data_IF_258596027371
#
_entry.id   IF_258596027371
#
_cell.length_a   1.000
_cell.length_b   1.000
_cell.length_c   1.000
_cell.angle_alpha   90.00
_cell.angle_beta   90.00
_cell.angle_gamma   90.00
#
_symmetry.space_group_name_H-M   'P 1'
#
loop_
_entity.id
_entity.type
_entity.pdbx_description
1 polymer ?
#
# COMPACT_ATOMS: atom_id res chain seq x y z
N UNK A 1 3.65 -3.41 12.53
CA UNK A 1 5.08 -3.74 11.60
C UNK A 1 6.38 -3.54 11.60
N UNK A 2 7.39 -3.62 11.65
CA UNK A 2 8.56 -2.09 11.82
C UNK A 2 9.58 -2.97 10.69
N UNK A 3 9.91 -2.01 9.70
CA UNK A 3 11.09 -2.06 8.76
C UNK A 3 11.96 -1.34 9.25
N UNK A 4 13.14 -1.67 9.06
CA UNK A 4 14.18 -0.99 8.42
C UNK A 4 14.99 -1.17 7.25
N UNK A 5 15.29 0.05 6.79
CA UNK A 5 16.01 -0.34 5.14
C UNK A 5 17.52 0.37 5.08
N UNK A 6 18.25 0.14 4.14
CA UNK A 6 19.52 1.09 3.80
C UNK A 6 19.13 1.25 2.61
N UNK A 7 18.93 2.84 2.17
CA UNK A 7 18.63 2.96 0.57
C UNK A 7 19.67 3.41 -0.24
N UNK A 8 20.45 2.81 -1.00
CA UNK A 8 21.81 3.76 -2.15
C UNK A 8 20.76 4.84 -3.29
N UNK A 9 21.06 6.05 -3.21
CA UNK A 9 20.76 6.78 -4.39
C UNK A 9 22.14 7.47 -5.16
N UNK A 10 21.36 7.34 -6.34
CA UNK A 10 21.99 7.60 -7.45
C UNK A 10 21.28 8.75 -8.01
N UNK A 11 21.70 10.19 -7.84
CA UNK A 11 21.47 11.36 -8.67
C UNK A 11 21.91 11.55 -9.89
N UNK A 12 20.93 11.70 -11.02
CA UNK A 12 21.90 12.49 -12.13
C UNK A 12 21.23 13.85 -12.70
N UNK A 13 22.39 14.66 -12.40
CA UNK A 13 21.88 15.79 -12.54
C UNK A 13 22.20 16.18 -14.28
N UNK A 14 21.13 17.14 -14.41
CA UNK A 14 21.25 17.63 -16.33
C UNK A 14 22.48 18.36 -16.65
N UNK A 15 23.80 18.18 -15.97
CA UNK A 15 25.17 18.54 -16.43
C UNK A 15 26.23 17.14 -15.91
N UNK A 16 25.73 16.41 -16.15
CA UNK A 16 26.38 14.67 -16.78
C UNK A 16 27.31 14.33 -15.07
N UNK A 17 27.20 14.63 -14.17
CA UNK A 17 27.86 14.44 -13.22
C UNK A 17 27.17 13.83 -12.02
N UNK A 18 27.44 12.30 -11.60
CA UNK A 18 26.82 11.88 -10.80
C UNK A 18 26.69 12.37 -9.21
N UNK A 19 26.01 12.41 -8.54
CA UNK A 19 25.91 12.47 -7.22
C UNK A 19 25.66 11.65 -6.56
N UNK A 20 25.86 10.52 -5.61
CA UNK A 20 25.23 9.64 -4.83
C UNK A 20 24.85 9.91 -3.35
N UNK A 21 24.12 8.77 -2.65
CA UNK A 21 24.30 9.47 -1.05
C UNK A 21 23.74 7.89 -0.55
N UNK A 22 24.03 7.60 0.24
CA UNK A 22 23.13 6.55 1.05
C UNK A 22 22.44 7.07 2.26
N UNK A 23 21.54 6.48 2.66
CA UNK A 23 20.89 7.00 3.98
C UNK A 23 20.12 5.58 4.45
N UNK A 24 19.88 5.26 6.00
CA UNK A 24 19.04 4.74 6.82
C UNK A 24 17.62 5.23 6.50
N UNK A 25 16.76 4.81 6.47
CA UNK A 25 15.12 4.50 6.75
C UNK A 25 14.16 3.83 7.27
N UNK A 26 13.73 4.51 8.81
CA UNK A 26 12.99 3.66 9.83
C UNK A 26 12.01 3.90 9.87
N UNK A 27 10.72 2.97 9.41
CA UNK A 27 9.34 2.45 9.52
C UNK A 27 8.62 1.87 10.49
N UNK A 28 7.37 2.16 10.81
CA UNK A 28 6.70 1.68 11.70
C UNK A 28 5.13 1.51 11.06
N UNK A 29 4.49 0.28 10.93
CA UNK A 29 3.19 0.68 11.08
C UNK A 29 2.05 -0.04 11.64
N UNK A 30 1.12 0.06 11.47
CA UNK A 30 0.02 -0.33 12.68
C UNK A 30 -1.35 -0.37 11.69
N UNK A 31 -1.65 -1.49 11.92
CA UNK A 31 -3.32 -1.56 11.08
C UNK A 31 -4.39 -2.26 12.41
N UNK A 32 -5.72 -1.39 12.15
CA UNK A 32 -7.05 -2.26 13.04
C UNK A 32 -7.99 -2.67 11.57
N UNK A 33 -8.48 -3.66 11.52
CA UNK A 33 -9.58 -4.09 10.43
C UNK A 33 -10.75 -4.80 11.26
N UNK A 34 -11.99 -4.37 10.98
CA UNK A 34 -12.77 -5.03 11.52
C UNK A 34 -13.73 -5.33 10.21
N UNK A 35 -14.36 -6.22 10.09
CA UNK A 35 -15.12 -6.74 9.17
C UNK A 35 -16.31 -7.98 9.60
N UNK A 36 -17.49 -8.19 9.06
CA UNK A 36 -18.47 -8.95 9.63
C UNK A 36 -19.29 -9.54 8.34
N UNK A 37 -18.89 -10.81 7.88
CA UNK A 37 -19.73 -11.56 7.10
C UNK A 37 -21.16 -12.07 7.44
N UNK A 38 -21.98 -11.53 6.59
CA UNK A 38 -23.53 -11.45 6.61
C UNK A 38 -23.93 -12.67 4.89
N UNK A 39 -24.40 -13.64 5.86
CA UNK A 39 -25.09 -14.98 4.36
C UNK A 39 -25.89 -14.16 4.18
N UNK A 40 -26.57 -14.41 2.76
CA UNK A 40 -27.44 -13.63 2.03
C UNK A 40 -28.71 -14.67 2.02
N UNK A 41 -28.22 -16.08 1.64
CA UNK A 41 -28.73 -17.32 1.06
C UNK A 41 -28.30 -18.28 1.62
N UNK A 42 -28.92 -19.12 1.09
CA UNK A 42 -28.44 -20.80 1.71
C UNK A 42 -27.46 -21.01 0.44
N UNK A 43 -27.41 -20.68 -0.81
CA UNK A 43 -26.82 -21.14 -1.83
C UNK A 43 -25.48 -20.44 -2.19
N UNK A 44 -24.79 -19.90 -0.12
CA UNK A 44 -23.56 -19.19 -0.19
C UNK A 44 -23.05 -18.01 -0.54
N UNK A 45 -24.27 -16.90 -0.64
CA UNK A 45 -23.89 -15.71 -1.50
C UNK A 45 -23.96 -15.06 0.15
N UNK A 46 -22.84 -14.23 0.15
CA UNK A 46 -22.78 -13.32 1.27
C UNK A 46 -22.24 -11.66 0.91
N UNK A 47 -22.50 -10.88 1.84
CA UNK A 47 -21.85 -9.29 1.93
C UNK A 47 -20.97 -9.37 3.35
N UNK A 48 -20.56 -8.84 3.50
CA UNK A 48 -19.12 -8.09 4.44
C UNK A 48 -18.68 -6.97 4.14
N UNK A 49 -19.20 -6.00 5.16
CA UNK A 49 -18.97 -4.69 5.38
C UNK A 49 -17.69 -4.94 5.92
N UNK A 50 -16.62 -4.03 6.06
CA UNK A 50 -15.41 -3.69 6.38
C UNK A 50 -14.91 -2.43 6.68
N UNK A 51 -14.50 -2.12 7.76
CA UNK A 51 -13.03 -0.88 7.91
C UNK A 51 -12.26 -1.13 8.70
N UNK A 52 -11.30 -0.34 8.21
CA UNK A 52 -9.85 -0.29 8.14
C UNK A 52 -9.26 0.59 9.26
N UNK A 53 -8.56 0.94 9.68
CA UNK A 53 -7.67 2.30 9.96
C UNK A 53 -6.12 1.50 9.83
N UNK A 54 -5.12 2.16 9.10
CA UNK A 54 -3.80 2.20 9.14
C UNK A 54 -3.47 3.46 9.42
N UNK A 55 -2.36 3.45 10.54
CA UNK A 55 -1.31 3.74 10.95
C UNK A 55 -0.07 3.94 10.18
N UNK A 56 1.00 4.90 9.86
CA UNK A 56 2.36 4.71 9.37
C UNK A 56 3.01 5.62 9.98
N UNK A 57 4.06 5.93 10.69
CA UNK A 57 5.55 6.29 10.53
C UNK A 57 6.59 6.24 9.86
N UNK A 58 7.21 7.04 9.09
CA UNK A 58 8.38 7.27 8.51
C UNK A 58 9.17 8.06 9.38
N UNK A 59 10.48 7.77 9.60
CA UNK A 59 11.52 8.78 10.34
C UNK A 59 12.04 9.63 9.22
N UNK A 60 12.51 10.70 9.85
CA UNK A 60 13.35 11.58 9.16
C UNK A 60 14.15 11.14 8.70
N UNK A 61 15.19 11.81 7.57
CA UNK A 61 16.22 11.31 7.49
C UNK A 61 17.29 12.58 6.90
N UNK A 62 18.62 12.29 7.44
CA UNK A 62 19.56 13.33 7.04
C UNK A 62 20.74 13.04 6.28
N UNK A 63 21.26 13.53 5.43
CA UNK A 63 22.55 12.63 4.57
C UNK A 63 22.94 13.58 3.98
N UNK A 64 24.56 13.65 3.60
CA UNK A 64 24.92 14.51 3.12
C UNK A 64 25.57 13.38 1.39
N UNK A 65 25.20 14.49 0.59
CA UNK A 65 25.67 13.86 -0.95
C UNK A 65 27.47 13.98 -0.82
N UNK A 66 27.83 12.98 -1.85
CA UNK A 66 29.09 13.14 -2.60
C UNK A 66 29.46 14.71 -2.86
N UNK A 67 28.58 14.91 -2.66
CA UNK A 67 28.91 16.83 -3.41
C UNK A 67 28.53 17.95 -2.31
N UNK A 68 28.87 17.50 -1.09
CA UNK A 68 28.56 18.28 0.03
C UNK A 68 27.41 18.60 -0.23
N UNK A 69 26.04 18.45 -0.70
CA UNK A 69 25.08 18.62 -0.20
C UNK A 69 23.91 18.31 0.79
N UNK A 70 23.46 18.99 1.44
CA UNK A 70 22.94 18.48 2.65
C UNK A 70 21.52 17.98 2.38
N UNK A 71 20.84 17.03 2.84
CA UNK A 71 19.19 16.64 2.65
C UNK A 71 18.70 16.35 3.52
N UNK A 72 17.60 16.87 4.04
CA UNK A 72 17.02 16.50 5.29
C UNK A 72 15.59 16.76 4.43
N UNK A 73 15.07 15.34 5.18
CA UNK A 73 13.54 14.95 4.93
C UNK A 73 12.77 15.28 5.93
N UNK A 74 11.73 15.63 6.26
CA UNK A 74 11.45 16.03 7.33
C UNK A 74 10.93 13.69 7.78
N UNK A 75 10.29 13.77 8.88
CA UNK A 75 9.32 12.43 9.56
C UNK A 75 7.77 12.61 8.44
N UNK A 76 7.15 11.41 8.50
CA UNK A 76 6.15 11.51 7.72
C UNK A 76 5.08 10.38 8.73
N UNK A 77 3.75 10.97 8.77
CA UNK A 77 2.98 9.98 9.58
C UNK A 77 1.69 9.92 8.14
N UNK A 78 1.40 8.66 8.19
CA UNK A 78 0.52 8.38 7.37
C UNK A 78 -1.06 8.00 8.17
N UNK A 79 -2.23 8.52 7.97
CA UNK A 79 -3.05 7.76 8.74
C UNK A 79 -4.34 7.59 7.54
N UNK A 80 -4.50 6.29 7.73
CA UNK A 80 -5.32 6.09 5.94
C UNK A 80 -6.80 5.64 6.78
N UNK A 81 -7.88 6.05 6.71
CA UNK A 81 -9.14 5.08 6.97
C UNK A 81 -9.39 4.38 5.46
N UNK A 82 -10.09 3.29 5.25
CA UNK A 82 -10.96 2.89 4.16
C UNK A 82 -12.37 2.43 4.72
N UNK A 83 -13.07 2.17 4.20
CA UNK A 83 -14.27 1.66 4.63
C UNK A 83 -15.01 1.22 3.24
N UNK A 84 -15.64 -0.29 3.17
CA UNK A 84 -15.57 -0.91 1.94
C UNK A 84 -16.89 -2.20 2.40
N UNK A 85 -17.17 -3.24 1.46
CA UNK A 85 -17.58 -4.21 1.40
C UNK A 85 -17.51 -4.95 0.87
N UNK A 86 -17.27 -6.15 0.67
CA UNK A 86 -17.13 -7.67 0.05
C UNK A 86 -18.21 -8.10 -0.17
N UNK A 87 -18.45 -8.19 -1.83
CA UNK A 87 -20.23 -9.23 -1.39
C UNK A 87 -19.30 -10.71 -2.78
N UNK A 88 -19.49 -11.41 -2.21
CA UNK A 88 -18.86 -12.57 -2.55
C UNK A 88 -20.00 -13.90 -2.47
N UNK A 89 -19.30 -15.40 -3.31
CA UNK A 89 -20.56 -16.13 -2.87
C UNK A 89 -19.22 -17.98 -2.87
N UNK A 90 -19.52 -18.34 -1.72
CA UNK A 90 -18.62 -19.34 -1.09
C UNK A 90 -19.36 -20.50 -1.48
N UNK A 91 -18.66 -21.66 -2.31
CA UNK A 91 -19.47 -22.77 -2.47
C UNK A 91 -18.57 -23.97 -1.37
N UNK A 92 -19.11 -24.58 -0.08
CA UNK A 92 -17.64 -24.82 0.44
C UNK A 92 -18.05 -26.83 0.53
N UNK A 93 -19.45 -26.87 0.22
CA UNK A 93 -20.03 -27.80 -0.18
C UNK A 93 -19.93 -28.63 -1.50
N UNK A 94 -19.53 -28.18 -2.29
CA UNK A 94 -19.26 -28.39 -3.63
C UNK A 94 -17.81 -29.29 -3.81
N UNK A 95 -18.00 -30.40 -4.78
CA UNK A 95 -17.23 -31.29 -5.24
C UNK A 95 -15.77 -30.77 -5.26
N UNK A 96 -15.92 -29.62 -6.25
CA UNK A 96 -14.67 -28.31 -6.58
C UNK A 96 -15.15 -27.49 -5.76
N UNK A 97 -14.56 -26.65 -4.44
CA UNK A 97 -14.85 -25.52 -4.16
C UNK A 97 -14.42 -24.18 -4.78
N UNK A 98 -15.42 -23.69 -5.44
CA UNK A 98 -15.00 -21.92 -5.90
C UNK A 98 -15.71 -21.09 -4.81
N UNK A 99 -14.77 -20.01 -5.00
CA UNK A 99 -15.27 -18.57 -4.12
C UNK A 99 -14.66 -17.97 -5.08
N UNK A 100 -15.70 -17.15 -4.93
CA UNK A 100 -15.53 -15.54 -5.63
C UNK A 100 -16.17 -14.40 -5.18
N UNK A 101 -15.51 -13.32 -5.20
CA UNK A 101 -15.87 -11.65 -4.65
C UNK A 101 -15.50 -10.71 -5.22
N UNK A 102 -16.42 -9.94 -5.21
CA UNK A 102 -16.15 -8.51 -5.76
C UNK A 102 -16.10 -7.25 -4.57
N UNK A 103 -14.79 -6.76 -4.16
CA UNK A 103 -14.44 -6.07 -3.45
C UNK A 103 -14.59 -4.50 -3.86
N UNK A 104 -15.21 -3.70 -3.10
CA UNK A 104 -15.05 -2.07 -3.02
C UNK A 104 -15.19 -1.41 -1.77
N UNK A 105 -13.98 -0.05 -2.11
CA UNK A 105 -13.51 0.13 -1.11
C UNK A 105 -13.04 1.81 -1.17
N UNK A 106 -13.40 2.79 -0.37
CA UNK A 106 -12.98 4.09 -0.13
C UNK A 106 -12.27 4.29 0.67
N UNK A 107 -11.09 4.81 0.35
CA UNK A 107 -9.94 5.21 1.01
C UNK A 107 -10.09 6.85 1.40
N UNK A 108 -9.06 7.15 2.73
CA UNK A 108 -8.84 8.28 2.61
C UNK A 108 -7.70 8.90 3.64
N UNK A 109 -6.26 9.33 3.29
CA UNK A 109 -5.62 9.77 3.62
C UNK A 109 -5.90 10.94 4.40
N UNK A 110 -5.45 10.88 5.80
CA UNK A 110 -6.38 12.44 6.86
C UNK A 110 -4.56 12.74 6.97
N UNK A 111 -3.69 12.47 6.80
CA UNK A 111 -2.37 12.95 6.78
C UNK A 111 -1.32 12.73 5.66
N UNK A 112 0.10 12.75 6.26
CA UNK A 112 0.86 12.98 4.82
C UNK A 112 0.96 13.99 4.40
N UNK A 113 1.37 15.27 5.50
CA UNK A 113 2.39 15.66 4.48
C UNK A 113 3.81 15.60 5.00
N UNK A 114 4.86 15.78 3.91
CA UNK A 114 6.22 15.49 3.95
C UNK A 114 6.96 16.77 3.37
N UNK A 115 7.94 16.87 4.22
CA UNK A 115 8.42 18.29 3.59
C UNK A 115 10.57 17.64 2.85
N UNK A 116 10.75 18.53 2.46
CA UNK A 116 12.57 18.00 2.11
C UNK A 116 12.88 19.15 2.21
N UNK A 117 14.08 19.57 2.61
CA UNK A 117 15.17 20.66 2.90
C UNK A 117 16.61 20.21 2.20
N UNK A 118 16.81 20.96 0.93
CA UNK A 118 18.38 20.99 0.88
C UNK A 118 19.13 22.06 0.70
N UNK A 119 20.06 22.04 1.02
CA UNK A 119 21.16 23.23 1.10
C UNK A 119 22.49 22.71 0.39
N UNK A 120 22.98 23.60 -0.47
CA UNK A 120 24.18 23.27 -1.40
C UNK A 120 25.15 23.96 -0.22
N UNK A 121 26.49 23.54 -0.83
CA UNK A 121 27.55 24.13 -0.38
C UNK A 121 28.18 26.02 -0.49
N UNK A 122 27.45 25.74 -1.49
CA UNK A 122 27.73 27.74 -2.11
C UNK A 122 26.12 28.55 -1.65
N UNK A 123 25.86 27.99 -0.39
CA UNK A 123 24.52 28.22 0.66
C UNK A 123 23.30 28.65 -0.29
N UNK A 124 22.72 28.26 -1.67
CA UNK A 124 22.01 27.50 -1.98
C UNK A 124 21.05 26.79 -0.90
N UNK A 125 19.81 26.97 -1.20
CA UNK A 125 18.62 26.39 -0.21
C UNK A 125 17.73 26.17 -0.77
N UNK A 126 16.93 24.29 -1.00
CA UNK A 126 15.50 24.90 -1.60
C UNK A 126 14.51 24.03 -0.33
N UNK A 127 13.25 24.54 -0.53
CA UNK A 127 12.51 23.91 0.24
C UNK A 127 11.73 23.27 -0.63
N UNK A 128 11.03 22.29 -0.62
CA UNK A 128 9.97 21.62 -0.58
C UNK A 128 9.19 20.48 -0.28
N UNK A 129 7.95 20.98 0.08
CA UNK A 129 6.61 20.05 0.31
C UNK A 129 5.73 19.46 -0.18
N UNK A 130 5.02 18.48 0.52
CA UNK A 130 3.92 17.52 -0.45
C UNK A 130 2.95 17.08 0.54
N UNK A 131 1.25 17.68 -0.10
CA UNK A 131 0.50 17.14 0.72
C UNK A 131 0.22 15.85 0.32
N UNK A 132 -0.26 14.63 0.79
CA UNK A 132 -0.51 13.52 0.17
C UNK A 132 -1.73 13.09 0.92
N UNK A 133 -2.39 14.05 1.57
CA UNK A 133 -4.00 14.14 1.90
C UNK A 133 -4.93 13.95 0.56
N UNK A 134 -5.60 12.77 0.08
CA UNK A 134 -6.26 12.41 -0.56
C UNK A 134 -7.52 11.27 -0.32
N UNK A 135 -8.65 11.12 -1.32
CA UNK A 135 -9.38 10.20 -1.29
C UNK A 135 -9.43 9.47 -2.65
N UNK A 136 -9.64 8.26 -2.40
CA UNK A 136 -9.45 7.36 -3.63
C UNK A 136 -10.80 6.18 -3.13
N UNK A 137 -10.72 5.53 -4.47
CA UNK A 137 -11.67 3.97 -4.69
C UNK A 137 -10.49 3.20 -4.90
N UNK A 138 -10.85 1.89 -4.77
CA UNK A 138 -10.37 0.79 -5.13
C UNK A 138 -11.78 -0.32 -5.57
N UNK A 139 -11.54 -1.22 -6.53
CA UNK A 139 -12.16 -2.27 -7.07
C UNK A 139 -11.30 -3.31 -7.16
N UNK A 140 -11.71 -4.87 -6.77
CA UNK A 140 -11.34 -5.77 -6.73
C UNK A 140 -12.15 -7.14 -6.97
N UNK A 141 -11.57 -7.74 -7.88
CA UNK A 141 -12.59 -9.20 -8.06
C UNK A 141 -11.06 -9.87 -8.01
N UNK A 142 -11.81 -10.85 -7.06
CA UNK A 142 -10.77 -12.10 -6.21
C UNK A 142 -11.83 -13.68 -6.69
N UNK A 143 -11.01 -14.41 -6.55
CA UNK A 143 -11.49 -15.84 -6.15
C UNK A 143 -10.53 -17.21 -5.97
N UNK A 144 -10.66 -17.74 -5.45
CA UNK A 144 -10.04 -18.90 -4.74
C UNK A 144 -10.77 -20.58 -5.32
N UNK A 145 -9.76 -20.96 -5.82
CA UNK A 145 -10.59 -22.34 -6.56
C UNK A 145 -9.84 -23.96 -5.97
N UNK A 146 -10.37 -24.68 -5.22
CA UNK A 146 -10.13 -25.67 -4.52
C UNK A 146 -9.45 -27.18 -5.45
N UNK A 147 -8.66 -27.28 -6.00
CA UNK A 147 -8.28 -28.21 -6.91
C UNK A 147 -8.47 -29.33 -6.34
N UNK A 148 -8.19 -29.56 -4.98
CA UNK A 148 -8.15 -30.71 -4.17
C UNK A 148 -8.05 -30.09 -2.75
N UNK A 149 -8.10 -31.63 -1.87
CA UNK A 149 -7.72 -31.30 -0.34
C UNK A 149 -6.82 -30.66 -0.12
N UNK A 150 -5.49 -30.87 -0.65
CA UNK A 150 -4.24 -30.32 -0.62
C UNK A 150 -4.15 -29.01 -1.59
N UNK A 151 -4.31 -28.92 -2.10
CA UNK A 151 -4.00 -27.74 -3.23
C UNK A 151 -5.31 -26.59 -3.67
N UNK A 152 -4.90 -25.46 -3.32
CA UNK A 152 -5.80 -23.99 -3.51
C UNK A 152 -5.19 -23.02 -4.33
N UNK A 153 -5.38 -22.70 -5.60
CA UNK A 153 -5.33 -21.79 -7.04
C UNK A 153 -6.40 -20.49 -6.17
N UNK A 154 -5.76 -19.34 -6.16
CA UNK A 154 -6.38 -18.27 -5.75
C UNK A 154 -5.70 -17.29 -6.19
N UNK A 155 -6.37 -16.13 -6.87
CA UNK A 155 -6.00 -15.35 -7.70
C UNK A 155 -6.86 -13.81 -7.39
N UNK A 156 -6.65 -12.17 -7.67
CA UNK A 156 -7.29 -11.57 -7.59
C UNK A 156 -6.62 -10.24 -8.99
N UNK A 157 -7.48 -9.15 -8.88
CA UNK A 157 -7.10 -8.06 -9.60
C UNK A 157 -8.11 -7.04 -8.89
N UNK A 158 -7.12 -6.13 -8.73
CA UNK A 158 -7.19 -4.50 -8.35
C UNK A 158 -7.10 -3.38 -9.24
N UNK A 159 -7.99 -2.49 -9.29
CA UNK A 159 -7.51 -1.06 -9.54
C UNK A 159 -8.20 -0.06 -8.80
N UNK A 160 -7.23 0.98 -8.99
CA UNK A 160 -7.52 2.29 -8.13
C UNK A 160 -7.93 3.48 -8.88
N UNK A 161 -9.07 4.16 -8.65
CA UNK A 161 -9.65 5.37 -8.75
C UNK A 161 -9.77 7.18 -8.11
N UNK A 162 -8.98 8.17 -8.35
CA UNK A 162 -9.77 8.83 -7.92
C UNK A 162 -8.51 9.79 -7.20
N UNK A 163 -7.21 9.35 -7.27
CA UNK A 163 -6.79 10.09 -6.68
C UNK A 163 -5.21 10.08 -7.65
N UNK A 164 -4.24 11.41 -7.61
CA UNK A 164 -3.00 11.39 -8.74
C UNK A 164 -2.10 10.02 -8.09
N UNK A 165 -2.27 9.26 -6.97
CA UNK A 165 -1.56 8.52 -6.65
C UNK A 165 -2.00 7.15 -6.79
N UNK A 166 -2.49 6.75 -7.78
CA UNK A 166 -3.49 5.54 -7.76
C UNK A 166 -2.45 4.03 -8.36
N UNK A 167 -2.45 3.12 -8.24
CA UNK A 167 -1.64 2.29 -8.97
C UNK A 167 -3.67 1.43 -9.72
N UNK A 168 -2.59 1.51 -11.55
CA UNK A 168 -3.63 2.02 -12.08
C UNK A 168 -4.16 0.18 -12.39
N UNK A 169 -3.27 -0.74 -12.03
CA UNK A 169 -3.87 -2.44 -11.92
C UNK A 169 -2.97 -3.34 -11.26
N UNK A 170 -3.35 -3.61 -9.76
CA UNK A 170 -2.45 -4.42 -9.49
C UNK A 170 -3.03 -6.15 -9.54
N UNK A 171 -2.18 -7.25 -10.14
CA UNK A 171 -2.39 -8.23 -9.95
C UNK A 171 -2.02 -9.65 -8.98
N UNK A 172 -2.68 -10.61 -8.76
CA UNK A 172 -1.93 -11.28 -7.40
C UNK A 172 -2.36 -12.94 -7.69
N UNK A 173 -1.38 -13.72 -8.21
CA UNK A 173 -1.96 -15.07 -8.66
C UNK A 173 -0.99 -16.06 -7.66
N UNK A 174 -1.81 -17.11 -6.62
CA UNK A 174 -0.53 -17.83 -6.07
C UNK A 174 -1.30 -19.15 -5.87
N UNK A 175 -0.79 -20.16 -4.98
CA UNK A 175 -1.17 -21.41 -4.93
C UNK A 175 -1.04 -21.87 -3.35
N UNK A 176 -1.95 -22.48 -2.76
CA UNK A 176 -1.48 -23.12 -1.49
C UNK A 176 -1.30 -24.14 -1.76
N UNK A 177 -0.33 -25.03 -1.19
CA UNK A 177 -0.39 -26.20 -1.10
C UNK A 177 0.38 -26.62 0.33
N UNK A 178 -0.92 -27.75 1.00
CA UNK A 178 -0.48 -28.51 2.25
C UNK A 178 0.03 -30.31 2.11
N UNK A 179 1.00 -30.26 2.94
CA UNK A 179 1.78 -31.36 3.05
C UNK A 179 1.48 -31.95 4.44
#
# INVERSE_FOLDING_TARGET
MAKWGRDDVDLHTLGSYPDQASYRTRAASLSLEYGKTMKLNDKGVFIEPQAQLVYGHLGSTHYTTAREKQVHMDDYDSFIGRVGFVFGRRTPDAEKPLDYYLRLSALHEFGGRRGMHLSASDGETMDWSRDYGSTWYEASLGGTYRLNDRTTLYGDVQRSFGSDWHKKWQGNIGINWQF
#
